data_IF_142774693450
#
_entry.id   IF_142774693450
#
_cell.length_a   1.000
_cell.length_b   1.000
_cell.length_c   1.000
_cell.angle_alpha   90.00
_cell.angle_beta   90.00
_cell.angle_gamma   90.00
#
_symmetry.space_group_name_H-M   'P 1'
#
loop_
_entity.id
_entity.type
_entity.pdbx_description
1 polymer ?
#
# COMPACT_ATOMS: atom_id res chain seq x y z
N UNK A 1 -47.58 20.46 10.41
CA UNK A 1 -45.73 20.42 9.66
C UNK A 1 -45.68 18.75 8.96
N UNK A 2 -45.71 19.00 8.02
CA UNK A 2 -45.18 17.38 7.45
C UNK A 2 -43.74 17.13 6.80
N UNK A 3 -43.10 16.58 7.68
CA UNK A 3 -41.57 16.48 7.67
C UNK A 3 -41.55 15.28 6.97
N UNK A 4 -41.34 15.44 5.36
CA UNK A 4 -40.79 14.52 4.46
C UNK A 4 -38.86 14.31 4.30
N UNK A 5 -38.37 13.40 5.28
CA UNK A 5 -37.08 12.80 5.16
C UNK A 5 -37.06 12.06 4.28
N UNK A 6 -36.41 12.13 3.21
CA UNK A 6 -35.86 10.76 2.09
C UNK A 6 -35.36 10.05 2.65
N UNK A 7 -35.51 8.86 2.81
CA UNK A 7 -35.11 7.69 3.07
C UNK A 7 -34.43 6.72 1.91
N UNK A 8 -32.70 6.79 1.68
CA UNK A 8 -32.37 5.95 1.03
C UNK A 8 -31.99 4.84 1.66
N UNK A 9 -32.20 3.70 0.45
CA UNK A 9 -31.59 2.00 0.44
C UNK A 9 -31.12 1.55 0.02
N UNK A 10 -29.96 1.53 -0.25
CA UNK A 10 -29.18 1.24 -1.19
C UNK A 10 -27.45 0.64 -0.73
N UNK A 11 -26.40 0.57 -2.15
CA UNK A 11 -25.19 0.58 -1.67
C UNK A 11 -24.44 2.08 -1.40
N UNK A 12 -23.46 1.66 -0.47
CA UNK A 12 -23.04 3.22 -0.54
C UNK A 12 -22.08 3.78 -1.28
N UNK A 13 -22.61 3.70 -2.07
CA UNK A 13 -22.05 4.51 -3.45
C UNK A 13 -21.75 5.86 -2.91
N UNK A 14 -20.37 6.46 -3.14
CA UNK A 14 -19.98 7.48 -3.02
C UNK A 14 -20.65 9.13 -3.59
N UNK A 15 -20.82 8.97 -4.84
CA UNK A 15 -21.28 9.80 -5.68
C UNK A 15 -22.71 10.24 -5.56
N UNK A 16 -23.45 8.92 -5.32
CA UNK A 16 -24.77 8.94 -5.20
C UNK A 16 -25.25 9.28 -3.84
N UNK A 17 -24.55 9.00 -2.60
CA UNK A 17 -24.37 9.99 -1.41
C UNK A 17 -23.93 11.16 -1.26
N UNK A 18 -23.25 11.64 -1.90
CA UNK A 18 -22.87 12.76 -1.98
C UNK A 18 -23.70 13.66 -2.84
N UNK A 19 -24.59 13.32 -3.72
CA UNK A 19 -25.87 14.20 -4.30
C UNK A 19 -27.00 13.88 -3.38
N UNK A 20 -27.06 13.08 -2.64
CA UNK A 20 -28.78 13.09 -1.58
C UNK A 20 -28.62 14.06 -0.61
N UNK A 21 -27.43 14.18 0.27
CA UNK A 21 -27.05 15.22 1.46
C UNK A 21 -25.77 15.32 1.57
N UNK A 22 -25.45 16.79 1.96
CA UNK A 22 -23.94 17.47 1.99
C UNK A 22 -23.34 16.33 3.19
N UNK A 23 -22.53 15.90 3.11
CA UNK A 23 -21.55 14.94 4.45
C UNK A 23 -22.20 13.86 4.35
N UNK A 24 -23.35 13.06 3.71
CA UNK A 24 -23.74 11.78 3.40
C UNK A 24 -22.38 10.81 2.87
N UNK A 25 -21.55 11.10 2.16
CA UNK A 25 -19.95 10.11 1.59
C UNK A 25 -19.37 10.14 2.90
N UNK A 26 -19.41 11.24 3.68
CA UNK A 26 -18.34 10.87 5.34
C UNK A 26 -19.33 9.72 6.23
N UNK A 27 -20.51 8.74 5.35
CA UNK A 27 -20.28 7.40 6.08
C UNK A 27 -19.60 6.32 5.39
N UNK A 28 -19.06 6.57 4.55
CA UNK A 28 -17.61 5.83 4.31
C UNK A 28 -16.46 5.93 4.85
N UNK A 29 -16.52 5.92 6.26
CA UNK A 29 -15.15 6.35 7.06
C UNK A 29 -13.91 5.34 6.78
N UNK A 30 -13.13 5.88 6.43
CA UNK A 30 -11.52 5.73 6.20
C UNK A 30 -11.14 5.27 8.15
N UNK A 31 -11.18 5.89 8.97
CA UNK A 31 -10.92 6.42 10.30
C UNK A 31 -9.74 7.21 9.96
N UNK A 32 -9.15 7.37 10.89
CA UNK A 32 -7.55 8.50 10.58
C UNK A 32 -6.81 8.39 9.46
N UNK A 33 -6.82 7.28 8.74
CA UNK A 33 -6.31 7.46 7.41
C UNK A 33 -6.88 8.34 6.30
N UNK A 34 -8.00 8.38 6.53
CA UNK A 34 -9.22 9.07 5.45
C UNK A 34 -8.15 10.10 4.79
N UNK A 35 -7.15 11.05 5.44
CA UNK A 35 -6.40 12.21 5.01
C UNK A 35 -5.76 11.33 3.96
N UNK A 36 -5.09 10.16 3.75
CA UNK A 36 -4.45 9.31 2.78
C UNK A 36 -5.82 8.70 1.89
N UNK A 37 -6.35 8.25 2.48
CA UNK A 37 -7.69 7.27 1.62
C UNK A 37 -8.77 8.21 0.50
N UNK A 38 -8.50 9.58 0.63
CA UNK A 38 -9.78 9.74 0.09
C UNK A 38 -8.71 10.57 -0.93
N UNK A 39 -7.73 11.06 -0.95
CA UNK A 39 -7.14 11.46 -2.32
C UNK A 39 -6.85 10.04 -3.17
N UNK A 40 -6.55 9.17 -2.45
CA UNK A 40 -6.45 8.06 -3.07
C UNK A 40 -7.50 7.43 -4.04
N UNK A 41 -8.82 7.53 -3.67
CA UNK A 41 -10.22 7.00 -4.07
C UNK A 41 -10.53 8.13 -4.82
N UNK A 42 -10.49 9.20 -4.85
CA UNK A 42 -10.82 10.59 -6.08
C UNK A 42 -9.73 10.00 -7.11
N UNK A 43 -8.20 9.81 -6.61
CA UNK A 43 -7.48 9.75 -8.10
C UNK A 43 -7.80 8.27 -8.46
N UNK A 44 -8.29 7.27 -8.18
CA UNK A 44 -8.83 6.47 -8.78
C UNK A 44 -9.70 6.36 -9.36
N UNK A 45 -10.99 6.89 -8.78
CA UNK A 45 -11.75 7.48 -9.97
C UNK A 45 -11.82 7.93 -11.19
N UNK A 46 -10.95 8.73 -10.89
CA UNK A 46 -10.48 9.64 -12.48
C UNK A 46 -10.27 9.32 -13.14
N UNK A 47 -9.10 8.06 -13.04
CA UNK A 47 -8.49 7.63 -13.24
C UNK A 47 -9.58 6.34 -14.20
N UNK A 48 -10.48 5.92 -13.41
CA UNK A 48 -11.42 4.79 -13.47
C UNK A 48 -12.56 5.81 -14.78
N UNK A 49 -12.86 7.06 -14.29
CA UNK A 49 -13.60 8.03 -15.21
C UNK A 49 -12.97 7.93 -17.06
N UNK A 50 -11.81 8.03 -17.06
CA UNK A 50 -10.71 7.74 -17.89
C UNK A 50 -10.89 6.26 -18.94
N UNK A 51 -10.58 5.13 -18.17
CA UNK A 51 -10.41 3.80 -18.44
C UNK A 51 -11.44 2.82 -18.90
N UNK A 52 -12.91 3.25 -17.87
CA UNK A 52 -13.79 3.13 -18.04
C UNK A 52 -13.81 1.35 -17.54
N UNK A 53 -12.72 1.18 -16.49
CA UNK A 53 -12.16 -0.53 -16.09
C UNK A 53 -11.83 -0.20 -14.83
N UNK A 54 -12.16 -0.80 -13.67
CA UNK A 54 -12.13 -0.47 -12.14
C UNK A 54 -10.24 -1.41 -12.10
N UNK A 55 -10.54 -2.19 -12.99
CA UNK A 55 -9.11 -3.27 -12.63
C UNK A 55 -7.19 -2.52 -13.26
N UNK A 56 -7.61 -2.13 -14.40
CA UNK A 56 -6.99 -0.99 -15.00
C UNK A 56 -6.31 0.20 -14.34
N UNK A 57 -7.62 0.82 -13.89
CA UNK A 57 -7.77 2.12 -12.95
C UNK A 57 -6.68 1.71 -11.79
N UNK A 58 -6.64 0.34 -10.84
CA UNK A 58 -5.68 0.10 -9.71
C UNK A 58 -4.70 -0.01 -10.46
N UNK A 59 -4.02 -0.54 -11.34
CA UNK A 59 -3.26 -0.76 -12.23
C UNK A 59 -1.85 0.48 -12.32
N UNK A 60 -2.92 1.22 -12.80
CA UNK A 60 -2.61 2.70 -12.96
C UNK A 60 -2.18 3.73 -11.91
N UNK A 61 -3.28 3.60 -10.92
CA UNK A 61 -3.00 3.88 -9.77
C UNK A 61 -1.10 3.68 -8.87
N UNK A 62 -1.03 2.09 -9.01
CA UNK A 62 -0.10 1.18 -8.41
C UNK A 62 1.14 1.95 -9.00
N UNK A 63 1.01 1.90 -10.46
CA UNK A 63 2.80 2.55 -11.20
C UNK A 63 2.85 3.75 -10.46
N UNK A 64 1.57 4.39 -10.43
CA UNK A 64 1.87 6.12 -10.30
C UNK A 64 2.49 6.07 -8.62
N UNK A 65 1.35 5.33 -7.86
CA UNK A 65 2.58 5.14 -6.57
C UNK A 65 4.00 4.88 -6.48
N UNK A 66 4.34 3.65 -7.14
CA UNK A 66 5.17 3.15 -7.56
C UNK A 66 6.90 4.39 -8.11
N UNK A 67 6.14 4.85 -8.85
CA UNK A 67 7.17 6.41 -9.59
C UNK A 67 6.87 7.26 -8.94
N UNK A 68 6.06 7.68 -7.81
CA UNK A 68 6.12 8.79 -6.88
C UNK A 68 7.15 8.04 -5.76
N UNK A 69 7.01 7.02 -5.05
CA UNK A 69 7.98 6.54 -3.99
C UNK A 69 9.37 6.05 -4.74
N UNK A 70 9.84 6.50 -6.22
CA UNK A 70 10.67 5.47 -6.59
C UNK A 70 12.00 5.92 -6.21
N UNK A 71 12.39 7.20 -6.18
CA UNK A 71 13.37 7.45 -5.27
C UNK A 71 13.73 7.26 -3.93
N UNK A 72 12.85 7.00 -2.80
CA UNK A 72 12.67 6.43 -1.82
C UNK A 72 12.88 5.48 -1.70
N UNK A 73 12.83 4.15 -2.83
CA UNK A 73 12.74 2.91 -2.72
C UNK A 73 14.27 2.42 -3.26
N UNK A 74 14.53 3.43 -4.31
CA UNK A 74 16.11 3.07 -5.09
C UNK A 74 17.61 3.69 -3.46
N UNK A 75 16.88 4.37 -2.69
CA UNK A 75 17.87 5.08 -1.73
C UNK A 75 17.65 3.89 -0.70
N UNK A 76 16.95 3.11 -0.63
CA UNK A 76 16.60 1.67 0.35
C UNK A 76 17.47 0.66 -0.28
N UNK A 77 17.40 -0.07 -1.64
CA UNK A 77 18.13 -0.81 -2.21
C UNK A 77 19.37 -0.90 -2.23
N UNK A 78 20.09 0.84 -2.14
CA UNK A 78 21.32 0.79 -2.61
C UNK A 78 21.73 0.84 -0.68
N UNK A 79 21.14 1.26 0.09
CA UNK A 79 21.19 0.93 1.63
C UNK A 79 21.42 -0.32 2.07
N UNK A 80 20.16 -1.40 1.07
CA UNK A 80 20.61 -2.80 1.42
C UNK A 80 22.04 -3.84 0.80
N UNK A 81 21.89 -3.27 -0.53
CA UNK A 81 23.25 -3.76 -1.07
C UNK A 81 24.69 -3.20 -0.15
N UNK A 82 24.62 -2.08 0.24
CA UNK A 82 25.64 -2.29 0.82
C UNK A 82 25.97 -3.00 2.51
N UNK A 83 24.43 -2.96 3.06
CA UNK A 83 24.30 -3.88 4.21
C UNK A 83 25.04 -5.32 3.77
N UNK A 84 24.61 -5.77 2.17
CA UNK A 84 24.97 -7.24 1.94
C UNK A 84 26.53 -7.31 1.80
N UNK A 85 27.05 -5.99 1.23
CA UNK A 85 28.66 -6.15 1.27
C UNK A 85 29.54 -5.95 2.37
N UNK A 86 28.53 -5.71 3.79
CA UNK A 86 29.34 -5.81 5.15
C UNK A 86 28.90 -6.78 6.12
N UNK A 87 27.61 -7.47 5.21
CA UNK A 87 27.46 -8.95 6.09
C UNK A 87 28.65 -10.02 6.62
N UNK A 88 29.54 -10.46 5.85
CA UNK A 88 31.06 -10.83 5.98
C UNK A 88 31.51 -10.49 7.52
N UNK A 89 31.62 -9.12 7.52
CA UNK A 89 32.46 -8.15 8.16
C UNK A 89 31.22 -8.02 9.89
N UNK A 90 30.04 -8.01 10.00
CA UNK A 90 29.08 -8.37 10.70
C UNK A 90 29.00 -9.80 11.20
N UNK A 91 28.96 -11.14 10.51
CA UNK A 91 29.24 -12.51 11.04
C UNK A 91 30.42 -12.33 11.81
N UNK A 92 31.46 -12.08 11.42
CA UNK A 92 32.88 -11.78 12.41
C UNK A 92 32.75 -11.37 13.73
N UNK A 93 32.18 -9.82 13.90
CA UNK A 93 31.49 -9.62 14.94
C UNK A 93 30.82 -10.30 15.42
N UNK A 94 29.87 -10.93 15.19
CA UNK A 94 29.14 -11.86 16.07
C UNK A 94 29.78 -12.97 16.26
N UNK A 95 30.57 -13.83 15.73
CA UNK A 95 31.40 -14.73 16.21
C UNK A 95 32.12 -14.45 17.27
N UNK A 96 33.08 -13.08 17.26
CA UNK A 96 34.05 -12.62 18.10
C UNK A 96 33.00 -12.08 19.71
N UNK A 97 32.03 -11.54 19.88
CA UNK A 97 31.31 -11.16 20.75
C UNK A 97 30.39 -12.01 20.78
N UNK A 98 30.10 -13.54 20.62
CA UNK A 98 28.97 -13.80 20.36
C UNK A 98 27.81 -13.94 22.14
N UNK A 99 28.69 -13.74 23.40
CA UNK A 99 28.51 -14.09 24.53
C UNK A 99 28.83 -12.39 25.42
N UNK A 100 28.64 -11.62 24.33
CA UNK A 100 28.63 -10.24 25.08
C UNK A 100 27.91 -9.20 24.58
N UNK A 101 26.63 -9.52 24.61
CA UNK A 101 25.42 -8.30 23.91
C UNK A 101 25.83 -7.10 23.66
N UNK A 102 26.27 -6.70 24.60
CA UNK A 102 26.73 -5.11 25.01
C UNK A 102 27.76 -4.58 24.20
N UNK A 103 29.11 -5.20 24.41
CA UNK A 103 30.19 -5.26 22.72
C UNK A 103 30.00 -5.57 21.63
N UNK A 104 29.13 -6.62 21.46
CA UNK A 104 28.80 -6.93 19.96
C UNK A 104 27.45 -5.67 19.82
N UNK A 105 26.65 -5.13 20.19
CA UNK A 105 25.89 -3.91 19.68
C UNK A 105 27.29 -2.58 19.84
N UNK A 106 27.72 -2.30 20.19
CA UNK A 106 29.34 -1.43 20.18
C UNK A 106 29.65 -1.40 18.70
N UNK A 107 30.32 -2.57 18.56
CA UNK A 107 31.01 -3.29 17.41
C UNK A 107 30.15 -2.87 16.43
N UNK A 108 28.93 -3.33 16.22
CA UNK A 108 27.95 -3.02 15.16
C UNK A 108 27.67 -1.69 15.17
N UNK A 109 27.66 -0.67 15.90
CA UNK A 109 27.27 0.49 15.62
C UNK A 109 28.76 1.28 14.87
N UNK A 110 29.54 0.66 15.41
CA UNK A 110 30.62 1.61 15.33
C UNK A 110 31.25 0.81 13.79
N UNK A 111 30.86 -0.18 13.29
CA UNK A 111 30.80 -0.64 12.02
C UNK A 111 30.08 0.26 11.18
N UNK A 112 28.77 0.70 11.59
CA UNK A 112 27.78 1.34 10.78
C UNK A 112 28.24 2.53 10.36
N UNK A 113 28.88 3.25 11.85
CA UNK A 113 29.57 4.46 11.42
C UNK A 113 31.06 4.17 10.60
N UNK A 114 31.83 3.65 10.32
CA UNK A 114 32.84 3.54 9.63
C UNK A 114 32.50 3.25 8.16
N UNK A 115 31.26 1.99 8.05
CA UNK A 115 31.30 1.82 6.42
C UNK A 115 30.20 2.67 6.02
N UNK A 116 29.52 3.93 7.29
CA UNK A 116 28.06 5.00 6.29
C UNK A 116 27.33 4.42 6.19
N UNK A 117 27.07 3.21 6.70
CA UNK A 117 25.98 2.55 6.39
C UNK A 117 24.66 3.01 7.51
N UNK A 118 23.26 3.25 7.24
CA UNK A 118 22.59 3.77 8.00
C UNK A 118 21.67 2.50 7.57
N UNK A 119 21.48 1.82 8.92
CA UNK A 119 20.00 0.96 9.03
C UNK A 119 18.86 1.22 8.69
N UNK A 120 18.39 2.11 9.38
CA UNK A 120 17.33 2.81 9.31
C UNK A 120 17.20 3.33 7.92
N UNK A 121 17.65 3.85 7.02
CA UNK A 121 17.30 4.63 5.75
C UNK A 121 16.80 2.89 4.79
N UNK A 122 17.53 1.40 4.76
CA UNK A 122 16.83 0.25 4.17
C UNK A 122 15.30 0.17 5.00
N UNK A 123 15.04 0.51 5.84
CA UNK A 123 13.79 -0.06 6.21
C UNK A 123 12.67 1.47 6.14
N UNK A 124 13.10 3.11 5.69
CA UNK A 124 12.24 3.87 5.66
C UNK A 124 10.97 3.89 4.74
N UNK A 125 11.07 3.22 3.77
CA UNK A 125 10.54 3.40 2.47
C UNK A 125 9.17 2.32 3.08
N UNK A 126 9.89 1.18 3.90
CA UNK A 126 8.42 0.27 4.38
C UNK A 126 7.82 1.10 5.32
N UNK A 127 8.43 2.08 6.35
CA UNK A 127 7.40 2.25 7.04
C UNK A 127 6.62 3.47 6.48
N UNK A 128 7.01 4.19 5.17
CA UNK A 128 6.48 4.89 4.87
C UNK A 128 4.77 4.75 3.72
N UNK A 129 5.15 3.37 2.95
CA UNK A 129 5.03 2.24 2.39
C UNK A 129 3.63 2.07 3.22
N UNK A 130 3.81 1.50 4.04
CA UNK A 130 2.53 0.49 5.26
C UNK A 130 1.36 1.33 5.33
N UNK A 131 0.93 2.85 5.40
CA UNK A 131 0.25 3.74 6.00
C UNK A 131 -0.76 3.97 4.35
N UNK A 132 -0.02 4.03 3.26
CA UNK A 132 -0.13 3.51 1.95
C UNK A 132 -1.16 2.35 1.30
N UNK A 133 -0.37 0.96 2.00
CA UNK A 133 -0.84 -0.19 1.45
C UNK A 133 -2.16 -0.27 2.59
N UNK A 134 -2.22 0.08 3.75
CA UNK A 134 -3.71 0.08 4.34
C UNK A 134 -4.51 0.79 4.03
N UNK A 135 -4.24 2.17 3.80
CA UNK A 135 -5.18 3.41 2.94
C UNK A 135 -5.42 2.61 1.98
N UNK A 136 -5.03 2.33 0.81
CA UNK A 136 -5.39 1.78 -0.24
C UNK A 136 -6.20 0.44 -0.07
N UNK A 137 -5.97 -0.97 0.86
CA UNK A 137 -6.93 -1.79 1.18
C UNK A 137 -7.85 -1.59 1.75
N UNK A 138 -8.06 -0.11 2.87
CA UNK A 138 -9.22 -0.21 3.34
C UNK A 138 -10.49 0.87 2.30
N UNK A 139 -9.57 1.60 1.36
CA UNK A 139 -10.78 1.74 0.18
C UNK A 139 -11.15 0.78 -0.91
N UNK A 140 -10.21 -0.29 -0.96
CA UNK A 140 -10.26 -1.11 -2.19
C UNK A 140 -11.50 -2.21 -1.54
N UNK A 141 -11.68 -2.52 0.16
CA UNK A 141 -12.48 -3.41 1.08
C UNK A 141 -13.47 -2.49 0.57
N UNK A 142 -13.88 -1.06 1.57
CA UNK A 142 -14.40 -0.40 1.60
C UNK A 142 -15.65 0.43 -0.39
N UNK A 143 -15.13 -0.04 -0.94
CA UNK A 143 -15.66 0.28 -2.53
C UNK A 143 -16.35 -0.51 -2.78
N UNK A 144 -17.78 -0.49 -2.83
CA UNK A 144 -18.87 -0.93 -3.08
C UNK A 144 -18.80 -1.19 -4.43
N UNK A 145 -18.35 -0.27 -5.62
CA UNK A 145 -17.83 0.23 -6.74
C UNK A 145 -17.24 -1.05 -7.55
N UNK A 146 -16.56 -1.53 -6.48
CA UNK A 146 -15.66 -2.68 -7.08
C UNK A 146 -16.31 -4.30 -7.42
N UNK A 147 -17.53 -4.32 -6.61
CA UNK A 147 -18.28 -5.38 -6.54
C UNK A 147 -18.86 -5.70 -7.66
N UNK A 148 -18.62 -7.03 -8.76
CA UNK A 148 -19.47 -7.51 -9.65
C UNK A 148 -18.20 -6.51 -10.57
N UNK A 149 -17.58 -5.69 -10.69
CA UNK A 149 -16.57 -4.91 -11.71
C UNK A 149 -15.57 -5.61 -12.41
N UNK A 150 -16.18 -5.81 -14.02
CA UNK A 150 -15.22 -6.92 -14.42
C UNK A 150 -13.59 -6.15 -15.06
N UNK A 151 -13.16 -7.17 -14.89
CA UNK A 151 -11.67 -6.75 -15.33
C UNK A 151 -10.74 -7.01 -16.61
N UNK A 152 -11.03 -8.36 -17.32
CA UNK A 152 -10.47 -9.20 -18.49
C UNK A 152 -10.27 -10.31 -18.29
N UNK A 153 -10.47 -11.03 -19.10
CA UNK A 153 -10.28 -12.50 -19.75
C UNK A 153 -11.40 -13.21 -18.46
N UNK A 154 -11.06 -14.06 -17.67
CA UNK A 154 -12.30 -14.96 -16.82
C UNK A 154 -12.42 -13.86 -15.35
N UNK A 155 -12.18 -12.56 -15.09
CA UNK A 155 -12.19 -12.08 -14.10
C UNK A 155 -13.27 -11.23 -14.02
N UNK A 156 -14.10 -11.85 -14.05
CA UNK A 156 -15.58 -11.03 -14.07
C UNK A 156 -16.25 -10.24 -12.75
N UNK A 157 -15.51 -10.40 -11.73
CA UNK A 157 -15.77 -9.34 -10.12
C UNK A 157 -14.23 -9.57 -9.56
N UNK A 158 -13.83 -8.15 -9.42
CA UNK A 158 -12.39 -7.87 -8.80
C UNK A 158 -12.80 -8.22 -7.08
N UNK A 159 -13.93 -8.00 -6.81
CA UNK A 159 -14.52 -8.42 -5.18
C UNK A 159 -13.87 -10.52 -4.77
N UNK A 160 -14.01 -11.00 -6.00
CA UNK A 160 -14.49 -12.67 -5.90
C UNK A 160 -13.26 -13.01 -5.89
N UNK A 161 -12.38 -14.06 -5.15
CA UNK A 161 -11.64 -14.71 -5.47
C UNK A 161 -11.26 -15.75 -6.99
N UNK A 162 -9.74 -15.18 -7.27
CA UNK A 162 -9.65 -15.82 -8.64
C UNK A 162 -10.07 -17.40 -9.03
N UNK A 163 -11.02 -17.91 -9.69
CA UNK A 163 -11.53 -19.23 -9.73
C UNK A 163 -10.30 -20.20 -9.96
N UNK A 164 -9.13 -19.60 -11.19
CA UNK A 164 -8.15 -20.81 -11.28
C UNK A 164 -7.15 -20.30 -10.58
N UNK A 165 -6.86 -19.55 -9.68
CA UNK A 165 -5.72 -19.52 -8.81
C UNK A 165 -4.19 -19.04 -9.92
N UNK A 166 -4.52 -18.67 -10.61
CA UNK A 166 -3.78 -18.10 -11.89
C UNK A 166 -3.04 -17.04 -11.19
N UNK A 167 -3.54 -15.62 -10.95
CA UNK A 167 -2.92 -14.73 -10.25
C UNK A 167 -1.84 -15.16 -8.96
N UNK A 168 -2.51 -15.68 -7.78
CA UNK A 168 -1.54 -15.85 -6.77
C UNK A 168 -0.55 -16.55 -7.46
N UNK A 169 -0.32 -17.67 -8.41
CA UNK A 169 0.59 -19.11 -8.57
C UNK A 169 1.71 -17.56 -9.59
N UNK A 170 1.43 -16.80 -10.40
CA UNK A 170 1.89 -16.17 -11.38
C UNK A 170 2.57 -15.20 -10.18
N UNK A 171 1.95 -14.81 -9.14
CA UNK A 171 2.49 -13.80 -7.87
C UNK A 171 3.76 -14.98 -7.26
N UNK A 172 3.47 -15.79 -6.94
CA UNK A 172 4.35 -16.42 -6.47
C UNK A 172 5.78 -16.81 -7.27
N UNK A 173 5.56 -17.01 -8.48
CA UNK A 173 6.14 -17.33 -9.45
C UNK A 173 7.39 -16.08 -10.18
N UNK A 174 6.74 -14.64 -9.61
CA UNK A 174 7.43 -13.66 -9.45
C UNK A 174 8.55 -13.30 -8.44
N UNK A 175 8.01 -13.76 -6.99
CA UNK A 175 8.86 -13.48 -6.17
C UNK A 175 10.33 -14.44 -5.62
#
# INVERSE_FOLDING_TARGET
TKLAMPLYAGPQEQEKLAALAPGLDLAVDYGWLTVIAAPLFWLLQWIHGWTGNWGVAIIILTILIKLLFYPLSEASYRSMAKMRVVAPKMQRIKDQYGNDRQRMQQAMMELYKTEKINPLGGCLPIVVQIPVFIALYWVLLGSVEMRQAPFALWIKDLSSPDPWFILPILMGASM
#
